data_IF_144261948230
#
_entry.id   IF_144261948230
#
_cell.length_a   1.000
_cell.length_b   1.000
_cell.length_c   1.000
_cell.angle_alpha   90.00
_cell.angle_beta   90.00
_cell.angle_gamma   90.00
#
_symmetry.space_group_name_H-M   'P 1'
#
loop_
_entity.id
_entity.type
_entity.pdbx_description
1 polymer ?
#
# COMPACT_ATOMS: atom_id res chain seq x y z
N UNK A 1 10.29 -21.35 33.33
CA UNK A 1 11.40 -20.63 34.57
C UNK A 1 12.17 -19.63 34.20
N UNK A 2 12.57 -18.78 34.45
CA UNK A 2 13.72 -17.55 34.21
C UNK A 2 14.95 -18.57 33.97
N UNK A 3 15.90 -17.83 32.64
CA UNK A 3 17.47 -17.42 33.21
C UNK A 3 17.20 -16.06 32.09
N UNK A 4 17.70 -14.77 32.88
CA UNK A 4 17.92 -13.70 32.09
C UNK A 4 19.56 -14.10 32.43
N UNK A 5 20.31 -13.60 31.13
CA UNK A 5 21.35 -13.47 31.27
C UNK A 5 21.85 -12.08 30.19
N UNK A 6 22.01 -11.05 30.27
CA UNK A 6 21.90 -9.72 29.45
C UNK A 6 23.47 -9.71 28.97
N UNK A 7 23.63 -9.67 27.12
CA UNK A 7 25.11 -8.70 27.02
C UNK A 7 23.87 -8.81 25.28
N UNK A 8 24.38 -7.44 25.25
CA UNK A 8 23.17 -7.11 24.16
C UNK A 8 24.34 -7.28 22.38
N UNK A 9 23.96 -8.25 22.28
CA UNK A 9 24.56 -8.50 20.47
C UNK A 9 23.26 -9.66 19.96
N UNK A 10 22.53 -8.94 19.50
CA UNK A 10 20.65 -9.40 19.41
C UNK A 10 20.70 -10.43 18.56
N UNK A 11 20.23 -11.60 19.47
CA UNK A 11 19.58 -12.29 18.82
C UNK A 11 18.95 -12.48 17.92
N UNK A 12 18.07 -11.58 17.91
CA UNK A 12 16.98 -10.87 16.62
C UNK A 12 17.98 -10.83 15.47
N UNK A 13 19.07 -10.16 15.58
CA UNK A 13 19.53 -10.45 14.00
C UNK A 13 20.30 -11.44 13.23
N UNK A 14 21.12 -12.42 14.21
CA UNK A 14 21.32 -14.23 13.66
C UNK A 14 19.80 -14.35 13.52
N UNK A 15 18.81 -14.58 13.95
CA UNK A 15 17.77 -15.41 13.94
C UNK A 15 16.67 -14.62 12.37
N UNK A 16 17.27 -13.32 12.05
CA UNK A 16 16.84 -12.81 10.79
C UNK A 16 17.67 -13.17 9.81
N UNK A 17 18.53 -13.21 9.83
CA UNK A 17 19.59 -13.43 8.93
C UNK A 17 19.59 -15.28 8.75
N UNK A 18 19.46 -15.97 9.77
CA UNK A 18 18.93 -17.32 9.46
C UNK A 18 17.72 -17.73 8.97
N UNK A 19 16.66 -17.08 8.83
CA UNK A 19 15.64 -16.76 8.39
C UNK A 19 16.36 -16.44 7.11
N UNK A 20 16.52 -15.32 6.50
CA UNK A 20 17.17 -14.70 5.41
C UNK A 20 17.93 -15.84 4.30
N UNK A 21 18.80 -16.52 4.78
CA UNK A 21 19.55 -17.06 4.31
C UNK A 21 18.76 -18.68 3.74
N UNK A 22 17.64 -19.28 4.77
CA UNK A 22 16.94 -20.31 4.19
C UNK A 22 16.07 -20.01 3.14
N UNK A 23 15.35 -18.59 3.15
CA UNK A 23 14.41 -18.26 1.85
C UNK A 23 15.48 -18.32 0.85
N UNK A 24 16.47 -17.97 0.62
CA UNK A 24 17.80 -17.40 -0.49
C UNK A 24 17.77 -18.97 -0.99
N UNK A 25 18.16 -19.93 -0.21
CA UNK A 25 18.45 -21.18 -0.20
C UNK A 25 17.29 -22.31 -0.89
N UNK A 26 16.31 -22.04 -0.85
CA UNK A 26 14.86 -22.86 -1.17
C UNK A 26 15.09 -23.46 -2.78
N UNK A 27 15.68 -24.96 -2.28
CA UNK A 27 15.63 -25.29 -3.65
C UNK A 27 14.69 -25.42 -4.60
N UNK A 28 13.13 -25.56 -4.12
CA UNK A 28 12.36 -25.48 -5.17
C UNK A 28 11.58 -24.14 -5.73
N UNK A 29 12.75 -22.59 -5.03
CA UNK A 29 12.12 -21.60 -5.70
C UNK A 29 13.74 -21.01 -5.44
N UNK A 30 14.57 -21.43 -6.53
CA UNK A 30 16.29 -20.83 -6.78
C UNK A 30 16.53 -19.84 -7.14
N UNK A 31 15.42 -19.05 -7.52
CA UNK A 31 15.04 -17.82 -8.30
C UNK A 31 14.94 -16.52 -7.73
N UNK A 32 14.57 -16.92 -5.59
CA UNK A 32 14.38 -16.38 -4.79
C UNK A 32 15.37 -15.42 -4.32
N UNK A 33 16.42 -16.04 -4.82
CA UNK A 33 17.78 -14.98 -4.77
C UNK A 33 17.88 -13.83 -5.64
N UNK A 34 17.60 -13.88 -6.36
CA UNK A 34 17.63 -12.79 -7.64
C UNK A 34 16.88 -12.00 -6.76
N UNK A 35 15.23 -12.63 -6.55
CA UNK A 35 13.95 -11.78 -6.59
C UNK A 35 14.38 -10.94 -5.21
N UNK A 36 15.11 -11.30 -4.19
CA UNK A 36 15.30 -10.98 -3.17
C UNK A 36 17.06 -9.86 -2.69
N UNK A 37 17.29 -9.38 -4.26
CA UNK A 37 18.38 -8.72 -4.63
C UNK A 37 17.76 -7.73 -4.94
N UNK A 38 17.72 -6.38 -4.24
CA UNK A 38 17.25 -5.01 -4.65
C UNK A 38 18.13 -4.64 -6.25
N UNK A 39 19.87 -4.80 -5.77
CA UNK A 39 20.28 -4.26 -7.09
C UNK A 39 19.83 -4.73 -8.37
N UNK A 40 19.83 -6.26 -8.25
CA UNK A 40 19.47 -7.05 -9.31
C UNK A 40 18.08 -7.04 -10.05
N UNK A 41 17.16 -6.58 -9.20
CA UNK A 41 15.61 -6.38 -9.54
C UNK A 41 15.59 -5.02 -9.81
N UNK A 42 16.56 -4.21 -9.62
CA UNK A 42 16.87 -2.70 -10.35
C UNK A 42 16.60 -2.73 -11.56
N UNK A 43 17.73 -3.68 -12.00
CA UNK A 43 18.51 -4.04 -13.35
C UNK A 43 17.13 -4.38 -14.06
N UNK A 44 16.25 -5.54 -13.85
CA UNK A 44 14.93 -6.06 -13.79
C UNK A 44 13.60 -5.06 -14.01
N UNK A 45 13.42 -4.31 -13.11
CA UNK A 45 13.04 -3.17 -13.11
C UNK A 45 13.00 -2.18 -14.59
N UNK A 46 14.16 -1.82 -14.44
CA UNK A 46 14.62 -0.95 -15.49
C UNK A 46 14.09 -1.06 -16.96
N UNK A 47 14.30 -2.58 -17.48
CA UNK A 47 14.19 -3.27 -18.77
C UNK A 47 12.57 -3.62 -19.10
N UNK A 48 11.96 -4.03 -17.61
CA UNK A 48 10.71 -4.28 -17.85
C UNK A 48 9.73 -3.41 -18.01
N UNK A 49 9.88 -2.06 -17.14
CA UNK A 49 8.93 -0.94 -16.98
C UNK A 49 9.31 -0.23 -18.58
N UNK A 50 11.04 -0.02 -19.03
CA UNK A 50 10.93 1.02 -20.15
C UNK A 50 11.32 0.47 -21.96
N UNK A 51 12.29 -0.85 -21.57
CA UNK A 51 12.46 -1.26 -23.05
C UNK A 51 11.52 -2.57 -23.43
N UNK A 52 10.57 -3.16 -22.69
CA UNK A 52 9.82 -3.94 -23.08
C UNK A 52 8.26 -4.06 -23.14
N UNK A 53 7.91 -2.93 -22.29
CA UNK A 53 6.22 -1.98 -23.04
C UNK A 53 5.57 -2.32 -23.87
N UNK A 54 4.82 -3.20 -23.79
CA UNK A 54 3.88 -3.12 -25.80
C UNK A 54 3.32 -2.14 -24.98
N UNK A 55 2.82 -1.47 -26.35
CA UNK A 55 1.82 -0.50 -26.99
C UNK A 55 1.14 0.73 -26.49
N UNK A 56 1.38 0.67 -24.94
CA UNK A 56 0.74 1.78 -24.01
C UNK A 56 1.91 2.73 -23.39
N UNK A 57 3.23 3.28 -23.81
CA UNK A 57 4.12 3.75 -22.62
C UNK A 57 3.81 5.55 -23.17
N UNK A 58 2.99 5.76 -23.04
CA UNK A 58 2.34 7.14 -22.88
C UNK A 58 4.11 8.37 -22.19
N UNK A 59 5.53 7.68 -22.82
CA UNK A 59 6.96 8.35 -22.58
C UNK A 59 7.67 7.46 -23.27
N UNK A 60 8.62 8.01 -24.10
CA UNK A 60 9.89 6.80 -24.63
C UNK A 60 10.31 6.39 -23.63
N UNK A 61 10.83 4.89 -23.82
CA UNK A 61 11.69 4.25 -23.05
C UNK A 61 13.03 4.99 -22.58
N UNK A 62 13.26 5.79 -22.78
CA UNK A 62 14.75 6.58 -22.88
C UNK A 62 14.83 7.37 -21.41
N UNK A 63 13.70 8.04 -21.42
CA UNK A 63 13.68 9.35 -20.89
C UNK A 63 13.56 8.55 -19.30
N UNK A 64 13.56 7.76 -18.99
CA UNK A 64 13.12 7.49 -17.28
C UNK A 64 14.23 6.28 -16.81
N UNK A 65 14.85 6.18 -15.70
CA UNK A 65 15.99 5.37 -15.17
C UNK A 65 14.93 5.19 -13.47
N UNK A 66 15.38 3.86 -13.58
CA UNK A 66 15.02 3.27 -11.77
C UNK A 66 16.28 3.51 -10.94
N UNK A 67 16.43 4.64 -10.42
CA UNK A 67 17.23 5.22 -9.36
C UNK A 67 17.57 4.33 -8.38
N UNK A 68 16.50 3.79 -7.72
CA UNK A 68 16.20 2.94 -6.28
C UNK A 68 15.47 1.97 -6.57
N UNK A 69 15.74 0.49 -6.15
CA UNK A 69 14.78 -0.70 -5.68
C UNK A 69 15.00 -1.00 -4.66
N UNK A 70 13.51 -1.00 -3.59
CA UNK A 70 13.52 -1.16 -2.36
C UNK A 70 12.79 -2.49 -1.80
N UNK A 71 12.99 -3.58 -1.11
CA UNK A 71 12.25 -4.38 -0.87
C UNK A 71 11.24 -3.93 0.62
N UNK A 72 10.30 -3.75 0.36
CA UNK A 72 9.50 -3.02 1.46
C UNK A 72 9.03 -4.27 2.63
N UNK A 73 8.63 -5.37 2.01
CA UNK A 73 7.95 -6.61 2.65
C UNK A 73 8.66 -7.90 1.75
N UNK A 74 8.22 -8.75 2.68
CA UNK A 74 8.57 -10.47 2.07
C UNK A 74 7.61 -11.07 2.79
N UNK A 75 6.34 -11.42 2.20
CA UNK A 75 5.22 -13.13 2.77
C UNK A 75 6.26 -14.04 2.12
N UNK A 76 6.73 -15.14 2.32
CA UNK A 76 7.22 -16.45 2.61
C UNK A 76 6.60 -17.52 2.97
N UNK A 77 6.11 -18.41 2.38
CA UNK A 77 5.82 -20.04 2.72
C UNK A 77 6.70 -20.62 1.70
N UNK A 78 7.34 -21.63 2.50
CA UNK A 78 8.44 -22.67 1.87
C UNK A 78 7.85 -23.31 0.66
N UNK A 79 7.92 -23.14 -0.61
CA UNK A 79 7.44 -24.75 -1.27
C UNK A 79 6.35 -23.87 -2.38
N UNK A 80 5.59 -23.15 -1.74
CA UNK A 80 4.59 -22.74 -1.89
C UNK A 80 4.13 -21.24 -3.13
N UNK A 81 4.79 -19.81 -1.68
CA UNK A 81 4.66 -18.74 -2.26
C UNK A 81 5.49 -17.90 -1.38
N UNK A 82 6.31 -17.13 -2.65
CA UNK A 82 6.28 -15.89 -2.35
C UNK A 82 6.38 -14.21 -2.97
N UNK A 83 5.43 -13.63 -1.35
CA UNK A 83 4.58 -12.27 -2.14
C UNK A 83 5.86 -11.25 -1.81
N UNK A 84 6.47 -10.27 -2.70
CA UNK A 84 7.07 -8.96 -2.65
C UNK A 84 6.44 -8.32 -2.80
N UNK A 85 6.57 -7.02 -1.62
CA UNK A 85 6.20 -5.66 -2.21
C UNK A 85 7.88 -4.68 -2.76
N UNK A 86 7.63 -4.55 -3.73
CA UNK A 86 8.90 -3.49 -3.87
C UNK A 86 8.51 -1.77 -4.07
N UNK A 87 9.27 -0.90 -3.79
CA UNK A 87 9.18 0.35 -3.98
C UNK A 87 10.30 0.84 -4.70
N UNK A 88 9.80 1.52 -6.05
CA UNK A 88 10.55 2.54 -6.96
C UNK A 88 11.08 3.81 -6.96
N UNK A 89 12.13 4.18 -6.54
CA UNK A 89 12.12 5.50 -7.08
C UNK A 89 12.84 5.87 -8.54
N UNK A 90 12.04 6.14 -9.35
CA UNK A 90 11.84 6.67 -10.59
C UNK A 90 12.30 8.23 -11.12
N UNK A 91 13.21 8.55 -12.02
CA UNK A 91 13.79 9.87 -12.15
C UNK A 91 13.75 10.04 -13.88
N UNK A 92 12.91 11.09 -14.13
CA UNK A 92 13.71 11.22 -15.58
C UNK A 92 14.63 11.89 -15.76
N UNK A 93 15.02 11.21 -16.86
CA UNK A 93 16.92 11.79 -17.03
C UNK A 93 16.75 13.06 -17.21
N UNK A 94 18.18 14.23 -16.77
CA UNK A 94 17.85 15.53 -16.41
C UNK A 94 17.09 16.11 -15.78
N UNK A 95 16.15 15.83 -15.18
CA UNK A 95 15.15 16.55 -13.97
C UNK A 95 15.65 15.66 -13.06
N UNK A 96 14.97 16.63 -11.80
CA UNK A 96 15.37 16.07 -10.61
C UNK A 96 13.76 15.32 -9.84
N UNK A 97 12.83 15.49 -10.30
CA UNK A 97 11.78 14.54 -9.80
C UNK A 97 11.98 13.16 -9.60
N UNK A 98 11.45 13.05 -8.30
CA UNK A 98 11.59 11.49 -8.79
C UNK A 98 9.51 10.97 -8.36
N UNK A 99 9.32 10.32 -8.62
CA UNK A 99 8.30 9.61 -9.07
C UNK A 99 8.12 8.32 -8.55
N UNK A 100 7.60 7.78 -6.93
CA UNK A 100 7.16 6.72 -6.87
C UNK A 100 6.76 5.74 -7.03
N UNK A 101 7.01 4.77 -7.71
CA UNK A 101 6.05 3.47 -7.93
C UNK A 101 6.22 2.04 -6.98
N UNK A 102 5.11 1.63 -6.66
CA UNK A 102 5.11 0.21 -5.59
C UNK A 102 4.77 -0.76 -6.67
N UNK A 103 5.22 -1.91 -6.64
CA UNK A 103 5.14 -3.07 -7.31
C UNK A 103 4.56 -4.21 -6.38
N UNK A 104 4.18 -5.09 -6.77
CA UNK A 104 3.60 -6.34 -6.15
C UNK A 104 3.86 -7.33 -6.87
N UNK A 105 5.35 -7.85 -6.23
CA UNK A 105 4.95 -9.32 -6.99
C UNK A 105 5.17 -11.04 -6.43
N UNK A 106 4.78 -11.67 -7.35
CA UNK A 106 4.32 -12.82 -6.79
C UNK A 106 5.49 -13.88 -7.64
N UNK A 107 5.84 -14.77 -6.89
CA UNK A 107 7.15 -15.86 -7.18
C UNK A 107 5.92 -17.33 -7.31
N UNK A 108 6.03 -17.90 -8.27
CA UNK A 108 6.08 -19.81 -8.18
C UNK A 108 7.00 -20.09 -8.27
N UNK A 109 6.30 -21.35 -8.60
CA UNK A 109 7.44 -22.69 -8.73
C UNK A 109 7.64 -22.73 -10.67
N UNK A 110 8.76 -22.74 -10.98
CA UNK A 110 9.09 -22.72 -12.19
C UNK A 110 8.21 -23.33 -13.18
N UNK A 111 8.10 -22.52 -14.47
CA UNK A 111 6.90 -23.40 -15.43
C UNK A 111 5.28 -22.59 -15.23
N UNK A 112 5.17 -22.15 -13.75
CA UNK A 112 4.05 -22.14 -13.48
C UNK A 112 3.46 -20.62 -13.43
N UNK A 113 4.13 -20.08 -13.93
CA UNK A 113 3.74 -18.20 -13.59
C UNK A 113 2.82 -17.69 -14.99
N UNK A 114 3.00 -18.39 -16.14
CA UNK A 114 2.93 -17.80 -17.39
C UNK A 114 0.97 -18.37 -17.38
N UNK A 115 0.44 -19.43 -16.78
CA UNK A 115 -0.97 -19.30 -16.63
C UNK A 115 -1.28 -17.90 -15.85
N UNK A 116 -1.12 -18.23 -14.04
CA UNK A 116 -1.36 -16.72 -13.72
C UNK A 116 -1.00 -15.32 -14.24
N UNK A 117 0.13 -15.35 -14.88
CA UNK A 117 -0.01 -13.58 -15.70
C UNK A 117 -1.24 -13.71 -16.42
N UNK A 118 -1.67 -14.64 -17.73
CA UNK A 118 -2.86 -15.14 -18.88
C UNK A 118 -3.80 -14.74 -18.01
N UNK A 119 -4.07 -15.23 -16.65
CA UNK A 119 -5.23 -14.92 -15.89
C UNK A 119 -5.32 -13.47 -15.37
N UNK A 120 -4.09 -13.06 -14.86
CA UNK A 120 -4.11 -11.72 -14.19
C UNK A 120 -4.71 -10.39 -15.24
N UNK A 121 -3.96 -10.94 -16.66
CA UNK A 121 -4.74 -9.74 -17.87
C UNK A 121 -6.14 -9.79 -18.08
N UNK A 122 -7.23 -10.80 -17.69
CA UNK A 122 -8.21 -10.55 -17.63
C UNK A 122 -8.99 -10.09 -16.94
N UNK A 123 -8.44 -9.72 -15.71
CA UNK A 123 -9.03 -9.03 -14.63
C UNK A 123 -9.09 -7.24 -14.98
N UNK A 124 -10.41 -6.43 -14.19
CA UNK A 124 -10.08 -5.23 -14.69
C UNK A 124 -8.94 -4.51 -14.55
N UNK A 125 -8.19 -3.88 -14.83
CA UNK A 125 -6.54 -3.30 -14.72
C UNK A 125 -6.71 -1.61 -14.80
N UNK A 126 -6.28 -1.00 -14.05
CA UNK A 126 -5.93 0.09 -14.29
C UNK A 126 -4.84 0.84 -14.12
N UNK A 127 -4.60 1.55 -15.56
CA UNK A 127 -2.92 2.04 -15.76
C UNK A 127 -2.13 2.91 -14.67
N UNK A 128 -0.54 1.97 -14.17
CA UNK A 128 -0.06 2.58 -13.74
C UNK A 128 0.43 4.10 -14.06
N UNK A 129 1.50 4.47 -13.14
CA UNK A 129 2.28 5.39 -14.31
C UNK A 129 3.24 5.53 -14.85
N UNK A 130 4.12 3.70 -14.60
CA UNK A 130 4.80 3.29 -15.54
C UNK A 130 4.67 1.79 -16.06
N UNK A 131 5.29 1.27 -17.06
CA UNK A 131 5.14 0.05 -17.77
C UNK A 131 3.61 -0.11 -17.87
N UNK A 132 3.36 -1.74 -17.97
CA UNK A 132 1.96 -2.25 -17.75
C UNK A 132 1.56 -2.59 -16.35
N UNK A 133 -0.06 -2.63 -16.31
CA UNK A 133 -0.84 -2.98 -15.44
C UNK A 133 0.00 -4.56 -14.35
N UNK A 134 -0.26 -5.35 -15.14
CA UNK A 134 0.35 -6.63 -15.30
C UNK A 134 1.52 -6.75 -15.87
N UNK A 135 2.47 -7.33 -15.25
CA UNK A 135 4.32 -7.55 -15.71
C UNK A 135 4.44 -8.97 -15.91
N UNK A 136 5.24 -9.79 -16.57
CA UNK A 136 5.88 -11.21 -16.40
C UNK A 136 7.38 -11.25 -16.15
N UNK A 137 7.98 -11.15 -15.92
CA UNK A 137 9.12 -11.81 -15.86
C UNK A 137 9.71 -13.58 -15.96
N UNK A 138 9.59 -13.70 -16.91
CA UNK A 138 10.06 -15.82 -17.48
C UNK A 138 10.77 -16.11 -16.52
N UNK A 139 12.36 -15.46 -16.83
CA UNK A 139 13.14 -15.89 -15.84
C UNK A 139 13.16 -16.21 -14.69
N UNK A 140 12.16 -15.39 -13.81
CA UNK A 140 12.21 -15.68 -12.35
C UNK A 140 10.44 -16.62 -12.28
N UNK A 141 10.31 -16.88 -13.17
CA UNK A 141 8.20 -17.61 -13.10
C UNK A 141 7.44 -16.21 -11.89
N UNK A 142 7.90 -14.94 -12.48
CA UNK A 142 7.42 -14.10 -11.40
C UNK A 142 6.41 -13.35 -12.40
N UNK A 143 5.44 -13.02 -11.49
CA UNK A 143 4.06 -12.13 -12.08
C UNK A 143 4.33 -10.46 -11.41
N UNK A 144 3.89 -9.72 -11.86
CA UNK A 144 3.98 -8.40 -11.00
C UNK A 144 2.83 -7.73 -11.53
N UNK A 145 2.52 -6.96 -10.73
CA UNK A 145 1.45 -6.00 -10.42
C UNK A 145 1.74 -4.86 -10.09
N UNK A 146 1.65 -3.66 -11.06
CA UNK A 146 2.27 -2.30 -10.58
C UNK A 146 0.73 -2.11 -10.16
N UNK A 147 0.95 -0.84 -8.70
CA UNK A 147 0.05 -0.46 -7.68
C UNK A 147 -0.70 0.76 -9.15
N UNK A 148 -2.00 0.76 -9.19
CA UNK A 148 -2.88 0.68 -7.82
C UNK A 148 -3.29 -1.18 -8.12
N UNK A 149 -2.93 -1.93 -9.36
CA UNK A 149 -3.30 -3.16 -9.38
C UNK A 149 -3.31 -4.07 -8.51
N UNK A 150 -3.87 -4.62 -7.67
CA UNK A 150 -3.65 -5.63 -6.61
C UNK A 150 -4.02 -6.62 -6.76
N UNK A 151 -3.35 -8.15 -6.76
CA UNK A 151 -4.50 -9.74 -6.65
C UNK A 151 -5.30 -9.94 -6.37
N UNK A 152 -5.81 -9.16 -5.07
CA UNK A 152 -6.85 -9.52 -4.33
C UNK A 152 -7.45 -8.09 -3.49
N UNK A 153 -6.94 -6.97 -3.64
CA UNK A 153 -7.31 -6.02 -3.09
C UNK A 153 -8.08 -4.96 -4.45
N UNK A 154 -9.14 -6.16 -5.13
CA UNK A 154 -10.13 -5.06 -5.88
C UNK A 154 -10.29 -3.44 -5.86
N UNK A 155 -10.78 -3.09 -4.57
CA UNK A 155 -11.16 -1.43 -4.24
C UNK A 155 -9.98 -0.74 -4.65
N UNK A 156 -9.22 -0.97 -4.67
CA UNK A 156 -7.78 -0.16 -5.03
C UNK A 156 -7.66 1.06 -5.86
N UNK A 157 -8.29 0.86 -7.13
CA UNK A 157 -8.45 1.80 -7.72
C UNK A 157 -9.30 2.97 -7.85
N UNK A 158 -10.71 2.35 -7.25
CA UNK A 158 -11.81 3.27 -6.68
C UNK A 158 -11.21 3.82 -5.56
N UNK A 159 -10.64 2.97 -4.42
CA UNK A 159 -9.94 3.55 -3.25
C UNK A 159 -8.95 5.55 -3.58
N UNK A 160 -8.39 5.17 -4.67
CA UNK A 160 -7.41 6.30 -4.97
C UNK A 160 -8.24 7.39 -5.79
N UNK A 161 -9.27 6.81 -6.74
CA UNK A 161 -10.01 7.76 -7.21
C UNK A 161 -10.62 8.12 -6.10
N UNK A 162 -11.49 7.77 -5.36
CA UNK A 162 -12.10 8.70 -4.53
C UNK A 162 -11.62 9.45 -3.14
N UNK A 163 -9.92 9.09 -3.05
CA UNK A 163 -8.99 10.11 -2.57
C UNK A 163 -8.65 11.35 -3.49
N UNK A 164 -8.69 10.90 -4.56
CA UNK A 164 -7.97 11.85 -5.33
C UNK A 164 -9.00 13.13 -6.22
N UNK A 165 -11.03 13.02 -6.07
CA UNK A 165 -11.72 13.61 -6.71
C UNK A 165 -12.37 14.15 -5.63
N UNK A 166 -12.26 15.12 -5.80
CA UNK A 166 -13.18 16.16 -4.64
C UNK A 166 -14.96 15.72 -4.25
N UNK A 167 -15.54 15.37 -5.40
CA UNK A 167 -16.65 15.35 -5.52
C UNK A 167 -16.89 14.08 -4.94
N UNK A 168 -16.16 12.72 -5.06
CA UNK A 168 -16.53 11.68 -4.20
C UNK A 168 -15.81 12.08 -2.55
N UNK A 169 -15.05 12.70 -1.98
CA UNK A 169 -14.65 13.14 -1.04
C UNK A 169 -16.01 14.35 -0.31
N UNK A 170 -17.05 14.99 -1.39
CA UNK A 170 -17.90 15.47 -0.86
C UNK A 170 -18.96 15.13 -0.23
N UNK A 171 -19.09 14.07 -0.70
CA UNK A 171 -20.37 13.27 -0.40
C UNK A 171 -19.99 12.68 1.42
N UNK A 172 -18.55 12.44 1.68
CA UNK A 172 -18.13 11.98 2.33
C UNK A 172 -18.03 12.96 3.89
N UNK A 173 -17.87 14.30 3.18
CA UNK A 173 -17.69 15.46 4.00
C UNK A 173 -19.20 16.00 4.45
N UNK A 174 -20.41 16.07 3.16
CA UNK A 174 -21.55 16.32 3.80
C UNK A 174 -22.26 15.69 4.48
N UNK A 175 -21.75 14.17 4.67
CA UNK A 175 -22.40 13.40 5.57
C UNK A 175 -21.91 13.44 7.08
N UNK A 176 -20.58 13.88 7.05
CA UNK A 176 -19.87 14.03 8.72
C UNK A 176 -19.67 14.94 8.79
N UNK A 177 -19.63 16.74 8.29
CA UNK A 177 -19.41 18.07 8.41
C UNK A 177 -20.90 18.65 8.41
N UNK A 178 -21.83 18.12 7.64
CA UNK A 178 -23.14 18.86 7.06
C UNK A 178 -22.92 19.34 5.87
N UNK A 179 -24.35 19.26 5.11
CA UNK A 179 -24.41 20.01 3.89
C UNK A 179 -23.68 20.86 2.99
N UNK A 180 -23.32 22.06 4.24
CA UNK A 180 -23.08 23.64 4.42
C UNK A 180 -21.76 23.25 4.17
N UNK A 181 -20.77 22.25 4.61
CA UNK A 181 -19.52 22.43 4.16
C UNK A 181 -18.93 21.73 2.93
N UNK A 182 -17.96 22.95 2.29
CA UNK A 182 -17.14 22.53 1.46
C UNK A 182 -15.80 21.84 1.65
N UNK A 183 -15.37 21.54 0.97
CA UNK A 183 -13.44 20.95 0.39
C UNK A 183 -13.12 22.48 -0.88
N UNK A 184 -12.11 23.14 0.12
CA UNK A 184 -11.21 24.33 -0.32
C UNK A 184 -10.00 23.68 -1.26
N UNK A 185 -9.24 22.20 0.05
CA UNK A 185 -8.48 22.20 -1.02
C UNK A 185 -8.55 20.72 -0.23
N UNK A 186 -7.44 19.78 -0.77
CA UNK A 186 -7.01 18.51 -0.45
C UNK A 186 -5.85 17.95 -0.58
N UNK A 187 -5.30 17.64 -0.41
CA UNK A 187 -4.21 16.28 -0.51
C UNK A 187 -4.25 14.71 0.28
N UNK A 188 -3.56 13.78 -0.69
CA UNK A 188 -3.72 12.48 -0.13
C UNK A 188 -2.66 11.53 -0.29
N UNK A 189 -2.05 11.07 0.65
CA UNK A 189 -0.81 9.78 0.84
C UNK A 189 -1.63 8.45 1.09
N UNK A 190 -0.61 7.88 0.64
CA UNK A 190 -0.59 6.34 0.96
C UNK A 190 0.44 5.72 1.87
N UNK A 191 -0.33 5.63 2.68
CA UNK A 191 0.42 5.30 4.53
C UNK A 191 0.83 3.90 4.72
N UNK A 192 0.43 3.00 3.43
CA UNK A 192 0.17 1.76 4.50
C UNK A 192 0.08 0.95 2.86
N UNK A 193 0.58 -0.11 2.84
CA UNK A 193 0.36 -0.99 1.59
C UNK A 193 0.95 -2.35 1.82
N UNK A 194 0.19 -3.20 2.16
CA UNK A 194 0.55 -4.97 2.42
C UNK A 194 0.07 -5.19 0.95
N UNK A 195 0.41 -5.94 0.09
CA UNK A 195 0.06 -6.49 -0.92
C UNK A 195 -1.08 -7.85 -0.60
N UNK A 196 -2.27 -7.93 -1.19
CA UNK A 196 -2.83 -9.27 -1.31
C UNK A 196 -3.70 -9.23 0.24
N UNK A 197 -3.78 -7.91 0.75
CA UNK A 197 -4.44 -7.95 2.77
C UNK A 197 -4.99 -6.40 2.34
N UNK A 198 -4.22 -5.40 2.69
CA UNK A 198 -4.94 -4.38 3.27
C UNK A 198 -4.13 -2.85 2.45
N UNK A 199 -4.84 -1.79 2.15
CA UNK A 199 -3.73 -0.41 1.99
C UNK A 199 -5.05 0.18 2.92
N UNK A 200 -3.97 1.68 2.91
CA UNK A 200 -4.60 2.61 3.70
C UNK A 200 -4.18 3.99 3.22
N UNK A 201 -4.95 4.85 2.87
CA UNK A 201 -4.63 6.36 2.33
C UNK A 201 -5.01 6.77 3.39
N UNK A 202 -4.17 8.35 3.77
CA UNK A 202 -4.74 9.00 4.27
C UNK A 202 -5.09 10.66 3.69
N UNK A 203 -6.42 11.26 3.69
CA UNK A 203 -6.57 12.70 3.36
C UNK A 203 -6.88 13.33 3.90
N UNK A 204 -5.76 14.53 3.51
CA UNK A 204 -5.93 15.93 4.19
C UNK A 204 -7.04 16.54 3.62
N UNK A 205 -7.61 17.18 4.56
CA UNK A 205 -8.76 18.37 3.73
C UNK A 205 -8.62 19.99 4.38
N UNK A 206 -9.29 20.71 3.87
CA UNK A 206 -9.56 22.09 4.13
C UNK A 206 -10.50 22.36 4.30
N UNK A 207 -11.56 22.06 4.75
CA UNK A 207 -13.23 22.52 4.75
C UNK A 207 -12.85 24.12 4.89
N UNK A 208 -14.22 24.27 4.71
CA UNK A 208 -15.06 25.56 4.51
C UNK A 208 -16.43 25.27 5.15
N UNK A 209 -16.85 25.87 6.05
CA UNK A 209 -18.79 26.19 6.18
C UNK A 209 -19.05 27.99 4.98
N UNK A 210 -19.97 27.44 4.52
CA UNK A 210 -20.59 28.28 3.53
C UNK A 210 -21.08 29.49 3.97
N UNK A 211 -22.30 29.02 5.72
CA UNK A 211 -22.44 29.70 5.80
C UNK A 211 -22.38 31.09 7.08
N UNK A 212 -20.84 30.47 7.54
CA UNK A 212 -19.59 31.18 8.16
C UNK A 212 -18.82 31.91 7.51
N UNK A 213 -18.34 30.80 6.58
CA UNK A 213 -17.24 31.34 5.87
C UNK A 213 -16.09 30.72 6.58
N UNK A 214 -15.81 30.36 7.56
CA UNK A 214 -14.71 29.48 8.54
C UNK A 214 -14.13 28.47 8.08
N UNK A 215 -12.75 28.25 8.33
CA UNK A 215 -12.12 27.23 7.87
C UNK A 215 -11.77 26.51 8.92
N UNK A 216 -12.06 25.13 8.70
CA UNK A 216 -11.01 24.19 9.63
C UNK A 216 -10.48 22.77 8.83
N UNK A 217 -9.01 22.68 9.71
CA UNK A 217 -8.69 21.28 9.22
C UNK A 217 -9.06 19.88 9.24
N UNK A 218 -9.37 18.79 8.29
CA UNK A 218 -9.59 17.94 9.14
C UNK A 218 -9.00 16.61 8.41
N UNK A 219 -9.01 15.28 8.84
CA UNK A 219 -7.92 14.15 8.05
C UNK A 219 -9.12 12.88 8.19
N UNK A 220 -8.91 12.03 7.06
CA UNK A 220 -9.48 11.18 6.98
C UNK A 220 -8.64 10.25 6.49
N UNK A 221 -9.14 9.10 7.15
CA UNK A 221 -7.81 7.65 6.41
C UNK A 221 -9.28 6.74 5.57
N UNK A 222 -9.22 6.24 4.60
CA UNK A 222 -9.74 5.08 4.12
C UNK A 222 -8.38 4.08 4.23
N UNK A 223 -9.59 2.48 3.96
CA UNK A 223 -8.47 1.48 4.46
C UNK A 223 -9.30 0.17 3.62
N UNK A 224 -8.85 -0.16 2.28
CA UNK A 224 -8.90 -1.06 1.65
C UNK A 224 -9.12 -2.31 2.51
N UNK A 225 -9.71 -3.16 1.98
CA UNK A 225 -9.76 -4.87 2.76
C UNK A 225 -9.35 -5.76 1.24
N UNK A 226 -9.48 -7.19 1.55
CA UNK A 226 -8.76 -7.85 0.38
C UNK A 226 -10.22 -8.74 0.49
N UNK A 227 -11.21 -8.44 1.57
CA UNK A 227 -12.29 -9.48 2.46
C UNK A 227 -13.29 -8.84 3.28
N UNK A 228 -13.86 -9.60 3.81
CA UNK A 228 -15.10 -8.61 4.66
C UNK A 228 -14.74 -8.58 5.67
N UNK A 229 -12.98 -8.75 6.38
CA UNK A 229 -12.85 -7.96 7.79
C UNK A 229 -13.19 -6.29 7.85
N UNK A 230 -13.27 -5.44 6.39
CA UNK A 230 -13.47 -4.64 6.78
C UNK A 230 -15.15 -4.06 7.20
N UNK A 231 -16.39 -4.69 6.95
CA UNK A 231 -17.53 -4.53 7.15
C UNK A 231 -17.23 -4.92 8.52
N UNK A 232 -17.14 -6.21 9.16
CA UNK A 232 -16.87 -6.50 11.03
C UNK A 232 -16.12 -5.43 11.17
N UNK A 233 -14.69 -5.04 10.87
CA UNK A 233 -14.32 -4.04 11.48
C UNK A 233 -15.39 -2.57 12.03
N UNK A 234 -15.94 -1.96 10.62
CA UNK A 234 -16.68 -1.25 10.56
C UNK A 234 -17.83 -1.42 11.68
N UNK A 235 -18.41 -2.49 11.28
CA UNK A 235 -19.66 -2.33 12.81
C UNK A 235 -18.99 -2.38 14.05
N UNK A 236 -18.09 -3.35 14.66
CA UNK A 236 -17.51 -3.09 15.55
C UNK A 236 -16.62 -1.35 16.46
N UNK A 237 -16.56 -0.44 15.30
CA UNK A 237 -16.45 0.38 15.53
C UNK A 237 -17.23 1.42 16.02
N UNK A 238 -18.49 1.21 14.98
CA UNK A 238 -19.96 2.16 15.42
C UNK A 238 -20.34 1.81 16.47
N UNK A 239 -20.29 0.33 17.12
CA UNK A 239 -20.26 -0.23 18.58
C UNK A 239 -20.10 0.85 19.53
N UNK A 240 -18.62 0.46 19.01
CA UNK A 240 -17.62 1.10 20.58
C UNK A 240 -17.88 2.85 20.59
N UNK A 241 -17.77 3.68 19.21
CA UNK A 241 -18.42 4.78 19.03
C UNK A 241 -19.41 5.09 19.66
N UNK A 242 -20.74 4.41 20.08
CA UNK A 242 -21.88 5.08 20.31
C UNK A 242 -21.99 4.82 21.88
N UNK A 243 -21.03 4.09 22.65
CA UNK A 243 -20.62 3.59 24.16
C UNK A 243 -20.74 5.10 24.48
N UNK A 244 -21.08 4.76 26.34
CA UNK A 244 -21.04 5.77 27.10
C UNK A 244 -19.38 6.78 26.91
N UNK A 245 -18.71 5.33 26.91
CA UNK A 245 -17.54 5.79 27.35
C UNK A 245 -17.27 6.71 26.49
N UNK A 246 -16.99 6.36 24.67
CA UNK A 246 -16.62 7.34 23.60
C UNK A 246 -17.20 8.50 23.92
N UNK A 247 -18.40 8.42 24.77
CA UNK A 247 -19.51 10.26 24.19
C UNK A 247 -19.06 10.82 26.14
N UNK A 248 -18.82 9.88 26.76
CA UNK A 248 -17.66 10.88 28.44
C UNK A 248 -16.13 10.55 27.47
N UNK A 249 -15.89 10.49 26.97
CA UNK A 249 -14.28 11.17 26.81
C UNK A 249 -13.15 10.02 27.70
N UNK A 250 -13.80 8.73 27.92
CA UNK A 250 -13.01 7.85 28.65
C UNK A 250 -12.17 6.94 27.71
N UNK A 251 -12.97 6.80 26.66
CA UNK A 251 -12.44 6.18 25.24
C UNK A 251 -12.40 6.83 24.02
N UNK A 252 -11.00 7.13 23.56
CA UNK A 252 -11.04 8.03 21.79
C UNK A 252 -10.69 6.67 21.04
N UNK A 253 -11.57 6.79 20.47
CA UNK A 253 -11.53 5.74 18.95
C UNK A 253 -11.58 6.86 17.84
N UNK A 254 -11.18 6.40 16.46
CA UNK A 254 -11.59 6.92 15.49
C UNK A 254 -13.16 7.01 14.95
N UNK A 255 -13.61 8.01 14.68
CA UNK A 255 -15.07 7.96 13.99
C UNK A 255 -15.55 7.22 12.88
N UNK A 256 -15.87 6.15 13.02
CA UNK A 256 -16.02 5.27 11.66
C UNK A 256 -17.05 6.29 10.72
N UNK A 257 -16.70 6.60 9.35
CA UNK A 257 -17.53 7.05 8.69
C UNK A 257 -18.40 6.53 7.63
N UNK A 258 -18.07 5.62 6.55
CA UNK A 258 -19.02 4.42 6.05
C UNK A 258 -17.96 3.37 5.93
N UNK A 259 -18.18 2.57 5.33
CA UNK A 259 -17.77 0.86 4.63
C UNK A 259 -18.63 0.87 3.49
N UNK A 260 -17.84 1.22 2.26
CA UNK A 260 -18.36 1.03 0.73
C UNK A 260 -17.99 -0.82 0.91
N UNK A 261 -18.88 -0.90 0.95
CA UNK A 261 -19.05 -2.78 0.60
C UNK A 261 -18.51 -3.09 -0.71
N UNK A 262 -18.46 -2.32 -2.12
CA UNK A 262 -18.19 -2.91 -3.24
C UNK A 262 -16.81 -2.71 -3.15
N UNK A 263 -16.35 -1.87 -2.89
CA UNK A 263 -14.77 -1.65 -3.00
C UNK A 263 -14.15 -1.98 -1.78
N UNK A 264 -15.06 -2.82 -0.59
CA UNK A 264 -14.58 -2.83 0.75
C UNK A 264 -13.44 -2.06 1.20
N UNK A 265 -13.84 -1.11 1.18
CA UNK A 265 -13.16 0.27 1.66
C UNK A 265 -13.57 0.99 3.53
N UNK A 266 -13.22 0.97 4.53
CA UNK A 266 -13.77 1.58 4.85
C UNK A 266 -13.41 3.17 5.68
N UNK A 267 -13.96 4.49 5.33
CA UNK A 267 -13.52 5.38 5.70
C UNK A 267 -14.00 6.04 7.45
N UNK A 268 -13.01 6.72 7.71
CA UNK A 268 -12.93 6.71 9.26
C UNK A 268 -11.64 8.25 9.10
N UNK A 269 -12.06 9.06 10.50
CA UNK A 269 -11.79 10.31 11.14
C UNK A 269 -10.35 9.83 11.18
N UNK A 270 -9.36 10.89 11.15
CA UNK A 270 -8.42 11.13 11.80
C UNK A 270 -8.10 11.79 13.49
N UNK A 271 -7.52 10.69 14.17
CA UNK A 271 -7.47 11.20 15.57
C UNK A 271 -6.40 12.88 15.73
N UNK A 272 -6.99 13.13 16.26
CA UNK A 272 -5.77 14.29 16.88
C UNK A 272 -4.45 13.79 17.43
N UNK A 273 -3.27 13.88 17.47
CA UNK A 273 -2.00 14.11 18.21
C UNK A 273 -1.05 13.63 17.40
N UNK A 274 -0.28 12.99 18.09
CA UNK A 274 0.91 12.04 17.56
C UNK A 274 1.48 11.26 17.68
N UNK A 275 1.90 10.17 16.52
CA UNK A 275 1.93 8.77 16.84
C UNK A 275 3.02 8.84 17.99
N UNK A 276 3.14 7.95 18.89
CA UNK A 276 4.10 7.74 19.50
C UNK A 276 5.52 6.99 19.08
N UNK A 277 5.10 6.56 17.84
CA UNK A 277 6.95 6.46 17.22
C UNK A 277 7.61 7.76 16.87
N UNK A 278 7.07 8.79 17.01
CA UNK A 278 7.34 9.98 16.60
C UNK A 278 8.12 10.82 18.32
N UNK A 279 7.27 10.03 19.01
CA UNK A 279 7.95 10.31 20.62
C UNK A 279 9.44 9.97 20.76
N UNK A 280 10.39 10.47 20.59
CA UNK A 280 11.62 9.80 21.75
C UNK A 280 11.78 9.84 22.58
N UNK A 281 11.94 8.24 22.88
CA UNK A 281 11.56 7.83 24.49
C UNK A 281 13.16 8.71 25.09
N UNK A 282 12.55 9.60 26.20
CA UNK A 282 13.89 10.00 26.99
C UNK A 282 14.13 8.76 27.39
N UNK A 283 15.73 9.07 27.66
CA UNK A 283 16.30 7.98 28.43
C UNK A 283 15.79 8.39 29.86
N UNK A 284 15.48 7.26 30.66
CA UNK A 284 15.38 7.45 32.30
C UNK A 284 16.67 7.89 32.70
#
# INVERSE_FOLDING_TARGET
MMVSANRGTSATSLQRATIHDSIVRDQTMPQLAIALDPLLMRLHFQSLLFENSGVTAAAPATDYEVNTCEIVRVKYRAGEKCVISYRLQIQKRGGNQLIEQWLSARLFPIGTAASRYHKALREPLTPPPFGDAVMFLPKLDMVIWAFPNDRKIGGLPALLAAARETEQLAVLVAGRWGATTIIVAHDYQLIHYVPEHTCTVRVKLLLADTATGQTQPATLFAKAYYNEEGAETFRLMQQLWQRAACRQGHLRIAQPIVYCAVDQVLWQEGLPGRTLLTYALGTP
#
